data_IF_980660768175
#
_entry.id   IF_980660768175
#
_cell.length_a   1.000
_cell.length_b   1.000
_cell.length_c   1.000
_cell.angle_alpha   90.00
_cell.angle_beta   90.00
_cell.angle_gamma   90.00
#
_symmetry.space_group_name_H-M   'P 1'
#
loop_
_entity.id
_entity.type
_entity.pdbx_description
1 polymer ?
#
# COMPACT_ATOMS: atom_id res chain seq x y z
N UNK A 1 0.02 -13.24 -0.15
CA UNK A 1 1.34 -13.08 -0.33
C UNK A 1 1.49 -11.50 0.48
N UNK A 2 2.09 -12.14 1.27
CA UNK A 2 1.85 -11.09 2.43
C UNK A 2 3.24 -9.94 2.86
N UNK A 3 4.09 -11.02 2.81
CA UNK A 3 5.46 -10.56 3.37
C UNK A 3 6.66 -10.26 2.09
N UNK A 4 5.88 -9.98 0.82
CA UNK A 4 6.44 -9.20 0.09
C UNK A 4 7.21 -7.36 0.54
N UNK A 5 8.38 -7.40 0.15
CA UNK A 5 8.81 -5.89 0.68
C UNK A 5 7.92 -4.78 -0.13
N UNK A 6 8.02 -3.74 0.77
CA UNK A 6 7.30 -2.41 0.05
C UNK A 6 8.36 -2.09 -1.38
N UNK A 7 9.88 -2.25 -1.30
CA UNK A 7 10.73 -2.26 -2.47
C UNK A 7 10.24 -3.34 -3.46
N UNK A 8 9.44 -3.80 -3.61
CA UNK A 8 9.23 -4.76 -4.30
C UNK A 8 7.70 -4.82 -4.95
N UNK A 9 7.21 -3.88 -4.35
CA UNK A 9 5.58 -3.04 -4.74
C UNK A 9 5.50 -2.15 -5.37
N UNK A 10 6.67 -1.70 -6.41
CA UNK A 10 6.70 -0.65 -7.23
C UNK A 10 6.13 0.91 -6.80
N UNK A 11 6.57 0.84 -5.46
CA UNK A 11 5.96 2.21 -4.42
C UNK A 11 7.05 3.05 -4.76
N UNK A 12 6.98 4.39 -5.23
CA UNK A 12 7.77 5.62 -5.50
C UNK A 12 8.96 5.63 -3.95
N UNK A 13 10.18 5.26 -4.42
CA UNK A 13 10.75 5.39 -3.67
C UNK A 13 11.21 6.43 -2.18
N UNK A 14 10.85 7.63 -2.26
CA UNK A 14 10.49 8.55 -1.62
C UNK A 14 9.55 8.11 -0.43
N UNK A 15 8.85 7.64 -1.05
CA UNK A 15 7.74 6.97 0.37
C UNK A 15 7.92 5.91 0.28
N UNK A 16 8.54 4.91 0.19
CA UNK A 16 9.02 3.81 0.58
C UNK A 16 9.86 3.85 1.62
N UNK A 17 11.09 4.96 1.46
CA UNK A 17 12.23 5.21 2.39
C UNK A 17 11.60 6.03 3.71
N UNK A 18 10.34 6.38 3.63
CA UNK A 18 9.56 7.06 4.66
C UNK A 18 8.69 5.93 5.38
N UNK A 19 8.67 5.03 4.71
CA UNK A 19 7.62 3.86 5.45
C UNK A 19 9.45 3.14 6.03
N UNK A 20 10.27 2.57 5.60
CA UNK A 20 11.33 2.06 5.87
C UNK A 20 11.96 2.44 7.21
N UNK A 21 12.06 3.80 7.00
CA UNK A 21 12.62 4.84 8.14
C UNK A 21 11.75 4.63 9.55
N UNK A 22 10.72 4.15 9.78
CA UNK A 22 9.22 3.78 10.86
C UNK A 22 9.40 2.26 10.54
N UNK A 23 10.39 1.50 10.41
CA UNK A 23 10.35 0.02 10.34
C UNK A 23 9.28 -0.94 9.73
N UNK A 24 8.55 -0.27 8.68
CA UNK A 24 7.45 -0.81 8.27
C UNK A 24 8.04 -1.24 6.54
N UNK A 25 8.16 -2.31 6.65
CA UNK A 25 9.24 -2.77 5.57
C UNK A 25 8.59 -4.01 4.71
N UNK A 26 7.13 -4.56 5.66
CA UNK A 26 6.80 -5.12 4.65
C UNK A 26 5.06 -4.79 4.38
N UNK A 27 4.22 -4.93 3.27
CA UNK A 27 2.74 -4.58 3.16
C UNK A 27 1.97 -5.21 4.47
N UNK A 28 2.23 -6.28 4.93
CA UNK A 28 1.77 -6.93 6.03
C UNK A 28 1.80 -5.26 7.59
N UNK A 29 3.11 -4.50 7.42
CA UNK A 29 3.41 -4.19 8.54
C UNK A 29 2.64 -2.60 8.17
N UNK A 30 2.28 -1.97 6.91
CA UNK A 30 1.47 -1.39 6.50
C UNK A 30 0.10 -1.30 6.69
N UNK A 31 -0.43 -2.43 6.19
CA UNK A 31 -2.02 -3.23 5.98
C UNK A 31 -2.17 -3.45 7.15
N UNK A 32 -1.37 -3.50 8.34
CA UNK A 32 -1.95 -3.40 9.99
C UNK A 32 -2.17 -2.73 10.68
N UNK A 33 -1.51 -1.18 10.10
CA UNK A 33 -2.06 0.34 10.81
C UNK A 33 -2.77 0.80 9.69
N UNK A 34 -3.58 1.81 10.65
CA UNK A 34 -4.62 2.71 9.56
C UNK A 34 -3.93 3.86 9.38
N UNK A 35 -4.66 4.24 8.14
CA UNK A 35 -4.27 5.48 7.21
C UNK A 35 -3.81 6.58 7.57
N UNK A 36 -4.60 6.58 9.08
CA UNK A 36 -4.51 8.17 10.29
C UNK A 36 -3.43 7.51 11.17
N UNK A 37 -2.87 6.17 11.42
CA UNK A 37 -1.77 5.96 12.34
C UNK A 37 -0.39 6.48 11.60
N UNK A 38 -0.41 5.57 10.11
CA UNK A 38 0.53 5.90 9.13
C UNK A 38 1.02 7.15 9.16
N UNK A 39 -0.48 8.45 8.74
CA UNK A 39 -0.27 9.82 8.74
C UNK A 39 0.37 10.66 9.80
N UNK A 40 0.06 10.31 11.25
CA UNK A 40 1.05 10.53 12.11
C UNK A 40 1.77 10.23 12.62
N UNK A 41 2.71 8.98 12.21
CA UNK A 41 3.66 8.30 12.11
C UNK A 41 4.60 8.73 11.35
N UNK A 42 4.66 9.00 10.05
CA UNK A 42 5.43 9.42 8.67
C UNK A 42 5.54 10.78 8.70
N UNK A 43 4.41 11.09 9.11
CA UNK A 43 4.03 12.96 9.22
C UNK A 43 3.50 13.70 7.83
N UNK A 44 3.01 12.59 7.14
CA UNK A 44 2.97 13.08 5.45
C UNK A 44 1.14 13.20 5.50
N UNK A 45 0.48 13.88 4.27
CA UNK A 45 -0.99 14.10 4.22
C UNK A 45 -1.44 12.41 3.24
N UNK A 46 -2.75 12.52 4.96
CA UNK A 46 -3.43 10.78 4.45
C UNK A 46 -3.81 11.03 3.07
N UNK A 47 -3.91 11.59 1.63
CA UNK A 47 -4.19 11.36 0.60
C UNK A 47 -2.62 10.76 0.04
N UNK A 48 -2.00 10.85 0.58
CA UNK A 48 -0.49 10.33 0.24
C UNK A 48 -0.07 8.64 0.92
N UNK A 49 -0.29 8.87 2.55
CA UNK A 49 -0.95 7.56 2.55
C UNK A 49 -1.90 6.86 1.89
N UNK A 50 -3.15 6.98 1.93
CA UNK A 50 -4.66 6.55 1.20
C UNK A 50 -3.68 6.09 -0.14
N UNK A 51 -3.15 6.40 -1.24
CA UNK A 51 -2.35 6.10 -2.47
C UNK A 51 -1.56 5.07 -2.12
N UNK A 52 -0.73 5.23 -1.52
CA UNK A 52 0.03 3.81 -0.62
C UNK A 52 -0.13 2.81 -0.55
N UNK A 53 -1.54 2.90 0.70
CA UNK A 53 -1.92 1.47 1.11
C UNK A 53 -2.66 0.88 -0.03
N UNK A 54 -3.03 1.81 -1.24
CA UNK A 54 -4.05 1.25 -2.03
C UNK A 54 -3.36 0.89 -3.28
N UNK A 55 -2.18 1.17 -3.40
CA UNK A 55 -1.30 0.47 -4.22
C UNK A 55 -0.67 -0.71 -3.55
N UNK A 56 -0.66 -0.63 -2.44
CA UNK A 56 -0.03 -1.78 -1.61
C UNK A 56 -1.24 -3.15 -1.72
N UNK A 57 -2.16 -2.25 -0.96
CA UNK A 57 -3.59 -3.40 -1.44
C UNK A 57 -3.62 -4.10 -2.26
N UNK A 58 -3.90 -3.11 -3.82
CA UNK A 58 -3.78 -3.93 -4.73
C UNK A 58 -3.04 -4.84 -5.40
N UNK A 59 -1.54 -4.74 -4.92
CA UNK A 59 -0.43 -5.92 -5.06
C UNK A 59 -0.40 -7.02 -4.31
N UNK A 60 -0.98 -7.14 -2.72
CA UNK A 60 -1.01 -8.02 -2.30
C UNK A 60 -2.30 -9.02 -2.35
N UNK A 61 -3.46 -7.96 -2.05
CA UNK A 61 -4.88 -8.31 -2.51
C UNK A 61 -5.27 -8.09 -3.81
N UNK A 62 -4.64 -9.10 -5.62
CA UNK A 62 -4.91 -8.39 -6.67
C UNK A 62 -6.41 -8.35 -6.46
N UNK A 63 -7.24 -7.88 -7.07
CA UNK A 63 -8.54 -7.70 -7.14
C UNK A 63 -9.00 -9.63 -7.45
N UNK A 64 -9.66 -9.91 -6.05
CA UNK A 64 -10.59 -11.13 -7.22
C UNK A 64 -10.97 -10.99 -8.25
N UNK A 65 -10.61 -11.55 -9.46
CA UNK A 65 -11.44 -11.22 -10.66
C UNK A 65 -12.82 -12.10 -10.39
N UNK A 66 -13.85 -10.84 -10.23
CA UNK A 66 -14.64 -10.91 -10.27
C UNK A 66 -14.87 -10.56 -11.58
N UNK A 67 -15.57 -11.83 -12.54
CA UNK A 67 -15.74 -11.63 -13.59
C UNK A 67 -17.02 -11.07 -13.62
N UNK A 68 -16.96 -9.31 -14.03
CA UNK A 68 -17.76 -8.75 -14.34
C UNK A 68 -17.16 -8.58 -16.17
N UNK A 69 -17.37 -9.57 -17.08
CA UNK A 69 -18.64 -8.98 -17.66
C UNK A 69 -19.09 -7.30 -17.95
N UNK A 70 -17.98 -6.65 -18.61
CA UNK A 70 -19.12 -5.83 -19.00
C UNK A 70 -18.65 -6.24 -20.74
N UNK A 71 -19.46 -6.96 -21.77
CA UNK A 71 -20.00 -6.97 -22.83
C UNK A 71 -20.61 -5.62 -23.16
N UNK A 72 -20.81 -5.16 -24.58
CA UNK A 72 -20.34 -4.01 -25.15
C UNK A 72 -19.15 -3.11 -25.07
N UNK A 73 -18.67 -2.69 -26.63
CA UNK A 73 -19.48 -2.58 -27.42
C UNK A 73 -18.09 -3.02 -28.76
#
# INVERSE_FOLDING_TARGET
MANKMLSEMGLPKSIAYIFAARNLITAKDVLSLTEFELMELLDVDIAVVASAVAHISEITCPPYQTTAETSIT
#
